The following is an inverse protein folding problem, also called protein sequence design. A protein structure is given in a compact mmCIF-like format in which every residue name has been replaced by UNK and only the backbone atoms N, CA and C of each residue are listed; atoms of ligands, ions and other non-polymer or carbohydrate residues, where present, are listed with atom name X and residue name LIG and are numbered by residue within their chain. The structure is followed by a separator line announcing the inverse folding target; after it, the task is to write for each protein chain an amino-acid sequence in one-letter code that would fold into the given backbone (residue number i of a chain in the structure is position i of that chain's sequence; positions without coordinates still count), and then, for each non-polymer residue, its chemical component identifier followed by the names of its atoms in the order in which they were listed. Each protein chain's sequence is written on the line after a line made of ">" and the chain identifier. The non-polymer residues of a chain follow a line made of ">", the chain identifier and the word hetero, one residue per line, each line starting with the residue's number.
data_IF_085110851029
#
_entry.id   IF_085110851029
#
_cell.length_a   1.000
_cell.length_b   1.000
_cell.length_c   1.000
_cell.angle_alpha   90.00
_cell.angle_beta   90.00
_cell.angle_gamma   90.00
#
_symmetry.space_group_name_H-M   'P 1'
#
loop_
_entity.id
_entity.type
_entity.pdbx_description
1 polymer ?
#
# COMPACT_ATOMS: atom_id res chain seq x y z
N UNK A 1 -5.95 -8.49 -20.69
CA UNK A 1 -6.33 -8.56 -18.93
C UNK A 1 -6.34 -7.57 -18.49
N UNK A 2 -7.17 -7.73 -17.31
CA UNK A 2 -7.73 -6.28 -16.32
C UNK A 2 -6.73 -6.53 -15.22
N UNK A 3 -6.15 -5.60 -14.77
CA UNK A 3 -5.21 -5.58 -13.53
C UNK A 3 -5.62 -6.24 -12.21
N UNK A 4 -5.40 -6.55 -11.46
CA UNK A 4 -6.50 -6.52 -9.88
C UNK A 4 -7.12 -5.42 -9.55
N UNK A 5 -6.18 -4.17 -9.27
CA UNK A 5 -7.32 -2.85 -8.81
C UNK A 5 -7.59 -2.66 -10.02
N UNK A 6 -7.85 -3.12 -11.29
CA UNK A 6 -9.68 -2.42 -11.86
C UNK A 6 -10.28 -3.74 -11.53
N UNK A 7 -10.18 -4.99 -11.56
CA UNK A 7 -11.31 -6.19 -11.54
C UNK A 7 -11.81 -5.18 -9.62
N UNK A 8 -10.89 -4.65 -9.03
CA UNK A 8 -11.64 -4.40 -7.47
C UNK A 8 -12.23 -2.91 -7.87
N UNK A 9 -11.88 -1.98 -8.29
CA UNK A 9 -13.10 -1.00 -8.51
C UNK A 9 -14.75 -1.82 -9.72
N UNK A 10 -14.49 -2.68 -10.42
CA UNK A 10 -15.81 -3.18 -11.14
C UNK A 10 -16.61 -3.61 -10.02
N UNK A 11 -16.17 -4.06 -9.13
CA UNK A 11 -16.49 -4.59 -7.78
C UNK A 11 -17.35 -3.63 -7.23
N UNK A 12 -16.59 -2.83 -6.90
CA UNK A 12 -16.85 -1.75 -6.15
C UNK A 12 -17.53 -0.40 -6.39
N UNK A 13 -18.29 -0.43 -7.51
CA UNK A 13 -18.80 0.60 -8.50
C UNK A 13 -18.01 1.87 -8.76
N UNK A 14 -16.62 1.28 -8.69
CA UNK A 14 -15.50 3.12 -9.37
C UNK A 14 -15.54 2.15 -10.85
N UNK A 15 -15.69 3.65 -11.35
CA UNK A 15 -15.97 4.11 -13.12
C UNK A 15 -14.60 4.30 -12.83
N UNK A 16 -14.46 3.87 -14.45
CA UNK A 16 -12.67 3.40 -14.82
C UNK A 16 -12.96 4.68 -16.11
N UNK A 17 -12.32 5.24 -15.99
CA UNK A 17 -11.54 6.14 -17.15
C UNK A 17 -10.22 5.39 -17.82
N UNK A 18 -10.03 5.90 -18.87
CA UNK A 18 -8.70 5.16 -19.55
C UNK A 18 -7.45 6.11 -19.09
N UNK A 19 -7.45 6.99 -18.31
CA UNK A 19 -6.60 7.35 -17.57
C UNK A 19 -6.43 6.26 -16.27
N UNK A 20 -7.61 6.33 -15.18
CA UNK A 20 -7.77 5.13 -14.38
C UNK A 20 -7.26 4.04 -14.86
N UNK A 21 -7.77 3.44 -15.93
CA UNK A 21 -6.80 1.54 -16.61
C UNK A 21 -5.83 2.06 -16.25
N UNK A 22 -4.96 3.16 -16.71
CA UNK A 22 -3.64 3.01 -16.64
C UNK A 22 -2.92 3.55 -15.52
N UNK A 23 -3.41 4.18 -14.61
CA UNK A 23 -2.69 3.82 -13.22
C UNK A 23 -2.93 2.78 -12.27
N UNK A 24 -4.55 2.23 -12.48
CA UNK A 24 -4.78 1.05 -11.89
C UNK A 24 -3.54 0.19 -12.07
N UNK A 25 -3.45 0.05 -14.12
CA UNK A 25 -2.13 -1.10 -14.48
C UNK A 25 -0.93 -0.89 -13.86
N UNK A 26 -0.24 0.17 -13.63
CA UNK A 26 0.94 0.78 -13.41
C UNK A 26 1.24 0.16 -11.78
N UNK A 27 0.06 0.88 -10.77
CA UNK A 27 0.00 0.44 -9.41
C UNK A 27 -0.06 -1.45 -9.44
N UNK A 28 -0.34 -1.71 -10.20
CA UNK A 28 -0.90 -3.48 -10.06
C UNK A 28 0.29 -4.44 -10.01
N UNK A 29 1.16 -3.99 -11.30
CA UNK A 29 2.67 -4.17 -11.33
C UNK A 29 3.63 -3.70 -10.83
N UNK A 30 3.47 -2.59 -9.61
CA UNK A 30 4.58 -2.08 -9.02
C UNK A 30 4.39 -2.91 -7.73
N UNK A 31 5.66 -3.49 -7.15
CA UNK A 31 6.22 -4.57 -6.39
C UNK A 31 6.94 -3.03 -5.30
N UNK A 32 7.20 -2.41 -4.83
CA UNK A 32 7.85 -1.74 -4.33
C UNK A 32 7.10 -0.17 -3.94
N UNK A 33 5.72 -0.46 -3.40
CA UNK A 33 4.92 0.70 -2.60
C UNK A 33 5.47 1.70 -3.16
N UNK A 34 4.98 2.32 -4.29
CA UNK A 34 5.60 3.60 -5.15
C UNK A 34 4.33 4.88 -4.10
N UNK A 35 5.25 5.90 -3.82
CA UNK A 35 4.49 7.22 -3.47
C UNK A 35 3.61 7.75 -5.45
N UNK A 36 2.93 8.88 -4.98
CA UNK A 36 2.72 9.40 -6.67
C UNK A 36 3.23 10.01 -7.29
N UNK A 37 4.46 10.61 -6.70
CA UNK A 37 5.50 11.26 -7.30
C UNK A 37 6.66 10.26 -7.71
N UNK A 38 6.13 8.86 -8.03
CA UNK A 38 6.86 7.78 -8.28
C UNK A 38 6.30 6.61 -9.80
N UNK A 39 4.67 7.23 -9.13
CA UNK A 39 3.70 6.75 -10.10
C UNK A 39 3.29 7.74 -11.24
N UNK A 40 3.33 9.07 -11.04
CA UNK A 40 3.34 9.89 -12.08
C UNK A 40 4.34 9.38 -12.96
N UNK A 41 5.86 9.38 -12.53
CA UNK A 41 7.05 9.17 -13.13
C UNK A 41 6.49 7.97 -14.49
N UNK A 42 6.47 7.02 -13.60
CA UNK A 42 5.58 5.44 -14.42
C UNK A 42 4.84 5.66 -15.39
N UNK A 43 3.79 6.57 -14.79
CA UNK A 43 2.19 6.87 -15.74
C UNK A 43 2.93 7.08 -16.94
N UNK A 44 3.94 9.02 -17.20
CA UNK A 44 3.72 9.81 -17.42
C UNK A 44 4.68 8.76 -18.95
N UNK A 45 5.39 7.73 -18.52
CA UNK A 45 6.44 7.05 -19.70
C UNK A 45 5.72 6.30 -20.72
N UNK A 46 4.49 6.07 -20.22
CA UNK A 46 2.96 5.77 -20.95
C UNK A 46 2.25 6.95 -21.95
N UNK A 47 2.00 7.99 -21.00
CA UNK A 47 0.81 8.64 -21.36
C UNK A 47 1.43 9.86 -20.78
N UNK A 48 2.38 10.60 -20.96
CA UNK A 48 2.91 12.07 -20.77
C UNK A 48 2.09 12.68 -20.02
N UNK A 49 0.45 12.87 -20.83
CA UNK A 49 -0.06 14.06 -20.88
C UNK A 49 -1.02 13.78 -19.51
N UNK A 50 -1.19 12.54 -18.91
CA UNK A 50 -1.94 12.95 -17.11
C UNK A 50 -0.70 13.90 -16.17
N UNK A 51 -1.49 14.65 -15.61
CA UNK A 51 -0.58 15.15 -14.83
C UNK A 51 -0.88 14.26 -13.11
N UNK A 52 0.12 15.33 -12.30
CA UNK A 52 0.79 14.34 -11.27
C UNK A 52 -0.99 14.73 -10.49
N UNK A 53 -1.53 15.76 -10.45
CA UNK A 53 -3.09 16.34 -9.96
C UNK A 53 -3.63 15.25 -10.32
N UNK A 54 -4.32 13.98 -11.31
CA UNK A 54 -4.65 13.36 -11.84
C UNK A 54 -4.51 12.01 -11.27
N UNK A 55 -3.18 11.87 -10.65
CA UNK A 55 -2.53 10.71 -10.30
C UNK A 55 -2.76 10.52 -9.02
N UNK A 56 -2.88 11.62 -8.18
CA UNK A 56 -3.19 12.29 -6.94
C UNK A 56 -4.38 11.83 -6.88
N UNK A 57 -5.44 12.33 -7.60
CA UNK A 57 -7.04 12.08 -7.10
C UNK A 57 -7.32 10.75 -7.52
N UNK A 58 -6.63 9.75 -8.47
CA UNK A 58 -7.00 8.60 -8.96
C UNK A 58 -6.63 7.49 -7.56
N UNK A 59 -5.54 7.90 -7.65
CA UNK A 59 -5.31 7.20 -5.84
C UNK A 59 -5.97 7.86 -4.89
N UNK A 60 -6.16 8.37 -4.44
CA UNK A 60 -7.11 9.17 -3.47
C UNK A 60 -8.18 8.33 -3.42
N UNK A 61 -8.92 8.42 -4.57
CA UNK A 61 -10.24 7.82 -5.16
C UNK A 61 -10.11 6.16 -4.68
N UNK A 62 -8.99 5.66 -4.98
CA UNK A 62 -8.83 3.75 -4.93
C UNK A 62 -8.75 3.49 -3.43
N UNK A 63 -7.87 4.77 -2.54
CA UNK A 63 -7.95 4.87 -1.42
C UNK A 63 -9.31 4.63 -0.27
N UNK A 64 -9.92 5.66 -0.58
CA UNK A 64 -11.59 5.67 -0.14
C UNK A 64 -12.82 4.91 -0.46
N UNK A 65 -12.43 4.19 -1.66
CA UNK A 65 -12.79 3.09 -1.67
C UNK A 65 -12.44 1.32 -1.69
N UNK A 66 -11.40 1.60 -0.49
CA UNK A 66 -10.31 0.36 -0.12
C UNK A 66 -10.09 -0.59 -1.18
N UNK A 67 -9.74 0.05 -2.41
CA UNK A 67 -8.86 -0.70 -3.06
C UNK A 67 -7.30 -0.71 -2.86
N UNK A 68 -6.66 0.33 -2.28
CA UNK A 68 -5.07 0.37 -1.67
C UNK A 68 -5.60 0.81 -0.68
N UNK A 69 -4.13 0.51 -0.09
CA UNK A 69 -3.91 1.34 1.62
C UNK A 69 -2.74 2.01 1.03
N UNK A 70 -3.25 2.66 1.99
CA UNK A 70 -2.05 3.95 2.39
C UNK A 70 -0.80 3.71 3.11
N UNK A 71 0.23 3.88 3.39
CA UNK A 71 1.11 3.46 4.45
C UNK A 71 2.05 4.91 4.58
N UNK A 72 1.99 5.30 5.89
CA UNK A 72 2.47 6.54 6.31
C UNK A 72 3.76 5.70 7.05
N UNK A 73 4.53 5.82 6.42
CA UNK A 73 5.99 5.10 7.33
C UNK A 73 6.80 6.22 7.87
N UNK A 74 7.58 5.95 9.28
CA UNK A 74 8.27 7.37 9.84
C UNK A 74 9.19 7.88 9.08
N UNK A 75 9.53 9.05 8.91
CA UNK A 75 10.31 9.54 8.12
C UNK A 75 9.91 9.29 6.27
N UNK A 76 9.21 9.05 5.96
CA UNK A 76 9.07 8.74 4.71
C UNK A 76 7.82 9.43 3.77
N UNK A 77 7.82 9.50 3.02
CA UNK A 77 6.44 10.07 2.04
C UNK A 77 5.66 8.82 2.04
N UNK A 78 4.07 9.26 2.16
CA UNK A 78 2.92 8.14 2.01
C UNK A 78 3.30 7.31 0.80
N UNK A 79 3.14 5.89 0.95
CA UNK A 79 3.53 4.77 0.20
C UNK A 79 1.95 4.44 -0.60
N UNK A 80 1.75 3.73 -1.32
CA UNK A 80 0.59 3.02 -1.86
C UNK A 80 0.82 1.43 -1.95
N UNK A 81 -0.43 0.53 -1.78
CA UNK A 81 -0.28 -0.73 -2.67
C UNK A 81 -1.54 -1.50 -2.74
N UNK A 82 -1.76 -1.85 -3.68
CA UNK A 82 -3.32 -2.98 -3.12
C UNK A 82 -3.82 -3.55 -2.00
N UNK A 83 -4.48 -2.73 -1.76
CA UNK A 83 -5.30 -3.73 -0.02
C UNK A 83 -4.96 -4.98 0.18
N UNK A 84 -4.29 -5.20 0.93
CA UNK A 84 -4.60 -6.87 1.26
C UNK A 84 -5.00 -7.14 1.55
N UNK A 85 -5.65 -8.65 1.77
CA UNK A 85 -6.71 -9.36 1.60
C UNK A 85 -6.55 -10.25 2.93
N UNK A 86 -5.27 -10.20 3.66
CA UNK A 86 -4.81 -10.55 4.89
C UNK A 86 -3.56 -9.86 5.55
N UNK A 87 -4.14 -9.77 6.75
CA UNK A 87 -3.31 -8.75 7.59
C UNK A 87 -1.82 -9.12 7.42
N UNK A 88 -0.67 -8.21 7.32
CA UNK A 88 0.84 -8.65 7.19
C UNK A 88 1.39 -6.80 8.10
N UNK A 89 2.61 -7.38 8.23
CA UNK A 89 3.51 -6.90 9.00
C UNK A 89 4.57 -6.42 8.09
N UNK A 90 5.13 -4.79 8.46
CA UNK A 90 6.23 -4.46 7.49
C UNK A 90 7.16 -4.02 8.02
N UNK A 91 8.49 -4.46 7.48
CA UNK A 91 10.03 -4.02 7.99
C UNK A 91 10.41 -2.90 7.10
N UNK A 92 11.06 -1.89 7.48
CA UNK A 92 11.59 -0.87 6.69
C UNK A 92 12.88 -0.87 6.85
N UNK A 93 13.20 -0.99 5.97
CA UNK A 93 15.34 -0.90 5.40
C UNK A 93 15.28 0.78 5.41
N UNK A 94 15.87 1.45 6.75
CA UNK A 94 15.75 2.92 7.18
C UNK A 94 16.93 3.60 6.16
N UNK A 95 18.04 2.95 5.52
CA UNK A 95 18.91 3.07 4.81
C UNK A 95 18.63 3.04 2.78
N UNK A 96 17.72 2.11 2.59
CA UNK A 96 17.43 2.49 1.08
C UNK A 96 16.13 2.27 1.15
N UNK A 97 14.77 2.05 2.22
CA UNK A 97 13.29 2.57 2.29
C UNK A 97 12.86 1.39 1.91
N UNK A 98 13.57 0.30 1.23
CA UNK A 98 12.81 -1.13 1.00
C UNK A 98 11.92 -1.59 2.11
N UNK A 99 10.81 -2.26 1.61
CA UNK A 99 10.04 -2.91 2.58
C UNK A 99 9.80 -4.23 2.41
N UNK A 100 9.84 -5.02 3.48
CA UNK A 100 9.58 -6.17 3.20
C UNK A 100 8.24 -6.41 4.18
N UNK A 101 7.45 -7.19 3.55
CA UNK A 101 6.47 -7.64 4.46
C UNK A 101 6.71 -9.18 5.02
N UNK A 102 5.73 -9.22 6.28
CA UNK A 102 6.01 -10.44 6.96
C UNK A 102 4.76 -10.72 7.77
N UNK A 103 4.73 -11.94 8.40
CA UNK A 103 3.30 -12.37 9.65
C UNK A 103 4.15 -13.38 10.40
N UNK A 104 4.43 -13.47 11.75
CA UNK A 104 5.03 -13.88 12.57
C UNK A 104 3.60 -14.19 13.59
N UNK A 105 3.05 -15.51 13.67
CA UNK A 105 2.14 -15.96 14.33
C UNK A 105 2.34 -15.36 16.18
N UNK A 106 3.77 -15.98 16.98
CA UNK A 106 4.36 -15.24 18.25
C UNK A 106 3.07 -14.08 18.20
N UNK A 107 3.93 -12.93 17.69
CA UNK A 107 4.24 -11.80 17.94
C UNK A 107 2.23 -11.46 17.69
N UNK A 108 0.97 -11.91 16.56
CA UNK A 108 0.41 -11.79 16.80
C UNK A 108 -0.59 -12.32 18.38
N UNK A 109 -0.48 -13.47 18.90
CA UNK A 109 -0.75 -14.20 20.14
C UNK A 109 -0.65 -13.19 21.26
N UNK A 110 0.48 -12.77 20.96
CA UNK A 110 1.48 -11.88 22.12
C UNK A 110 0.48 -10.51 22.56
N UNK A 111 0.30 -10.07 21.12
CA UNK A 111 -0.80 -8.55 20.95
C UNK A 111 -1.95 -9.34 21.55
N UNK A 112 -2.30 -10.33 21.20
CA UNK A 112 -3.84 -10.79 21.82
C UNK A 112 -3.80 -10.91 23.01
N UNK A 113 -2.72 -11.66 24.20
CA UNK A 113 -2.47 -11.43 25.55
C UNK A 113 -2.63 -10.46 26.12
N UNK A 114 -1.86 -9.27 25.06
CA UNK A 114 -1.49 -8.05 26.20
C UNK A 114 -2.72 -7.15 26.03
N UNK A 115 -3.56 -7.75 24.90
CA UNK A 115 -4.84 -6.52 25.11
C UNK A 115 -6.02 -7.31 25.83
N UNK A 116 -6.03 -8.38 26.26
CA UNK A 116 -6.87 -9.34 26.91
C UNK A 116 -6.68 -8.42 28.53
N UNK A 117 -4.96 -8.81 28.87
CA UNK A 117 -4.85 -8.18 30.32
C UNK A 117 -5.04 -7.11 30.50
N UNK A 118 -5.26 -6.35 29.33
CA UNK A 118 -5.76 -4.70 29.88
C UNK A 118 -7.07 -4.59 29.58
N UNK A 119 -7.67 -6.02 29.38
CA UNK A 119 -9.60 -5.41 29.29
C UNK A 119 -10.04 -5.51 28.03
N UNK A 120 -9.51 -5.66 27.03
CA UNK A 120 -9.73 -5.48 25.83
C UNK A 120 -9.80 -6.37 24.79
N UNK A 121 -10.41 -6.75 23.88
CA UNK A 121 -10.21 -7.50 22.76
C UNK A 121 -9.88 -6.84 21.40
N UNK A 122 -8.86 -7.30 21.08
CA UNK A 122 -7.65 -7.01 19.85
C UNK A 122 -8.61 -6.49 18.83
N UNK A 123 -8.56 -5.53 17.77
CA UNK A 123 -9.82 -5.59 16.90
C UNK A 123 -8.98 -5.22 15.46
N UNK A 124 -7.91 -4.61 15.88
CA UNK A 124 -7.12 -4.52 15.30
C UNK A 124 -5.65 -4.07 15.04
N UNK A 125 -4.55 -4.15 14.97
CA UNK A 125 -2.99 -3.36 14.43
C UNK A 125 -2.32 -3.01 13.79
N UNK A 126 -1.31 -2.35 14.26
CA UNK A 126 -0.13 -1.71 13.00
C UNK A 126 1.16 -1.74 13.51
N UNK A 127 2.02 -2.94 12.91
CA UNK A 127 3.37 -2.91 13.42
C UNK A 127 4.36 -2.64 12.45
N UNK A 128 5.31 -1.80 12.65
CA UNK A 128 6.27 -1.27 11.36
C UNK A 128 7.50 -1.36 12.07
N UNK A 129 8.69 -2.19 11.79
CA UNK A 129 9.29 -2.54 12.24
C UNK A 129 10.96 -1.77 11.40
N UNK A 130 11.75 -1.08 11.75
CA UNK A 130 12.28 -0.01 11.21
C UNK A 130 14.03 -0.45 11.51
N UNK A 131 14.50 -0.73 10.26
CA UNK A 131 16.09 -1.88 10.41
C UNK A 131 17.14 -1.20 9.62
N UNK A 132 18.17 -1.68 10.11
CA UNK A 132 19.53 -1.58 9.08
C UNK A 132 20.39 -3.06 8.91
N UNK A 133 20.39 -3.58 7.29
CA UNK A 133 21.34 -4.29 7.60
C UNK A 133 21.73 -4.85 8.09
N UNK A 134 21.65 -6.45 8.46
CA UNK A 134 23.43 -6.86 9.39
C UNK A 134 24.36 -7.18 8.60
N UNK A 135 25.69 -6.49 8.63
CA UNK A 135 26.56 -6.88 8.10
C UNK A 135 27.03 -8.22 8.44
N UNK A 136 27.64 -8.70 7.40
CA UNK A 136 27.85 -10.02 7.43
C UNK A 136 29.60 -10.29 7.28
#
# INVERSE_FOLDING_TARGET
>A
MSSVIENKCIEKGVRLTDQRKLIAKVMSTSTDHPGVDELHKRVSKVDSKISIATVYRTVKLFEEAGIVAKHDFKGNKARYEEAPQEHHDHLIDVNTGEITEFVNEDIEKLQQKVAEKLGYKLVDHRLELYGSKIKK
#
